data_IF_091177000932
#
_entry.id   IF_091177000932
#
_cell.length_a   1.000
_cell.length_b   1.000
_cell.length_c   1.000
_cell.angle_alpha   90.00
_cell.angle_beta   90.00
_cell.angle_gamma   90.00
#
_symmetry.space_group_name_H-M   'P 1'
#
loop_
_entity.id
_entity.type
_entity.pdbx_description
1 polymer ?
#
# COMPACT_ATOMS: atom_id res chain seq x y z
N UNK A 1 -18.56 -45.27 63.59
CA UNK A 1 -18.93 -44.12 62.83
C UNK A 1 -18.16 -42.86 62.47
N UNK A 2 -17.54 -42.82 61.35
CA UNK A 2 -16.64 -41.82 60.77
C UNK A 2 -16.40 -41.91 59.41
N UNK A 3 -16.97 -40.79 58.95
CA UNK A 3 -17.87 -40.13 57.88
C UNK A 3 -16.73 -39.81 57.02
N UNK A 4 -17.02 -40.43 56.05
CA UNK A 4 -15.90 -39.73 54.74
C UNK A 4 -16.74 -39.31 53.60
N UNK A 5 -15.82 -37.59 54.08
CA UNK A 5 -16.17 -36.33 52.68
C UNK A 5 -15.46 -36.53 51.48
N UNK A 6 -16.50 -36.86 50.68
CA UNK A 6 -15.73 -37.10 49.38
C UNK A 6 -16.00 -35.53 48.85
N UNK A 7 -14.84 -34.91 48.37
CA UNK A 7 -15.20 -33.69 47.73
C UNK A 7 -14.95 -33.78 46.64
N UNK A 8 -16.30 -33.15 45.92
CA UNK A 8 -16.38 -33.03 44.46
C UNK A 8 -15.68 -31.37 43.83
N UNK A 9 -15.28 -31.75 42.95
CA UNK A 9 -14.52 -30.85 42.41
C UNK A 9 -15.34 -30.13 41.42
N UNK A 10 -15.85 -29.05 41.53
CA UNK A 10 -16.73 -28.67 40.39
C UNK A 10 -15.89 -27.75 39.49
N UNK A 11 -15.41 -28.34 38.43
CA UNK A 11 -14.84 -27.58 37.23
C UNK A 11 -15.81 -27.16 36.09
N UNK A 12 -15.29 -25.47 36.70
CA UNK A 12 -15.76 -24.27 36.41
C UNK A 12 -15.23 -24.23 34.78
N UNK A 13 -15.97 -24.62 33.78
CA UNK A 13 -15.95 -23.65 32.38
C UNK A 13 -15.66 -22.62 32.65
N UNK A 14 -14.76 -21.78 32.28
CA UNK A 14 -14.36 -20.40 32.37
C UNK A 14 -14.43 -20.09 30.89
N UNK A 15 -15.48 -19.96 29.91
CA UNK A 15 -15.87 -18.85 28.88
C UNK A 15 -14.90 -17.81 28.78
N UNK A 16 -14.01 -17.93 27.97
CA UNK A 16 -13.57 -16.26 27.76
C UNK A 16 -14.57 -15.70 26.84
N UNK A 17 -14.80 -13.99 27.05
CA UNK A 17 -15.53 -13.23 26.48
C UNK A 17 -15.30 -12.98 24.88
N UNK A 18 -15.77 -13.38 24.19
CA UNK A 18 -15.35 -12.68 22.78
C UNK A 18 -15.47 -11.35 22.55
N UNK A 19 -13.91 -11.02 22.71
CA UNK A 19 -13.88 -9.20 22.62
C UNK A 19 -14.47 -8.06 21.77
N UNK A 20 -15.54 -8.46 21.19
CA UNK A 20 -16.42 -8.04 20.12
C UNK A 20 -15.79 -5.88 20.43
N UNK A 21 -14.83 -5.35 19.69
CA UNK A 21 -14.75 -4.05 19.99
C UNK A 21 -15.92 -3.97 18.87
N UNK A 22 -17.15 -2.91 19.19
CA UNK A 22 -18.00 -2.35 18.64
C UNK A 22 -17.86 -0.94 18.39
N UNK A 23 -17.50 -0.91 17.17
CA UNK A 23 -17.39 0.73 16.34
C UNK A 23 -18.56 0.26 15.56
N UNK A 24 -19.40 1.91 15.53
CA UNK A 24 -20.70 1.65 14.56
C UNK A 24 -20.83 0.54 13.33
N UNK A 25 -21.75 -0.25 14.06
CA UNK A 25 -21.86 -1.24 13.32
C UNK A 25 -21.23 -2.08 12.13
N UNK A 26 -19.72 -2.04 12.34
CA UNK A 26 -18.92 -2.60 11.81
C UNK A 26 -18.30 -4.19 12.89
N UNK A 27 -18.31 -4.98 12.13
CA UNK A 27 -17.37 -6.14 12.66
C UNK A 27 -16.32 -6.80 12.29
N UNK A 28 -15.03 -6.83 12.91
CA UNK A 28 -13.75 -7.54 12.28
C UNK A 28 -13.85 -8.86 13.25
N UNK A 29 -13.16 -9.78 12.00
CA UNK A 29 -12.78 -10.95 11.81
C UNK A 29 -11.33 -11.43 11.28
N UNK A 30 -10.75 -11.92 12.56
CA UNK A 30 -9.40 -12.24 11.85
C UNK A 30 -9.17 -13.65 11.11
N UNK A 31 -9.33 -13.81 9.92
CA UNK A 31 -9.03 -14.86 9.22
C UNK A 31 -7.92 -15.70 9.01
N UNK A 32 -6.66 -15.22 9.68
CA UNK A 32 -5.36 -15.80 9.46
C UNK A 32 -3.88 -14.94 10.08
N UNK A 33 -3.15 -15.48 10.69
CA UNK A 33 -1.99 -14.70 11.32
C UNK A 33 -0.99 -15.16 9.65
N UNK A 34 -0.13 -13.81 9.59
CA UNK A 34 1.13 -13.56 8.48
C UNK A 34 2.51 -13.06 9.25
N UNK A 35 3.34 -13.23 8.61
CA UNK A 35 4.66 -12.70 8.73
C UNK A 35 4.85 -11.45 8.13
N UNK A 36 4.61 -10.25 8.63
CA UNK A 36 4.93 -9.13 7.93
C UNK A 36 4.29 -8.97 6.61
N UNK A 37 2.89 -9.26 6.21
CA UNK A 37 1.78 -9.04 5.18
C UNK A 37 2.47 -7.54 4.82
N UNK A 38 2.31 -7.13 3.26
CA UNK A 38 2.84 -6.04 2.79
C UNK A 38 1.60 -5.75 1.86
N UNK A 39 1.21 -6.65 0.63
CA UNK A 39 0.67 -6.20 -0.94
C UNK A 39 -0.92 -7.50 -0.63
N UNK A 40 -1.81 -7.28 -0.95
CA UNK A 40 -2.21 -8.78 -1.45
C UNK A 40 -3.57 -8.16 -3.09
N UNK A 41 -4.01 -8.97 -3.54
CA UNK A 41 -4.41 -8.96 -4.54
C UNK A 41 -5.68 -10.44 -4.80
N UNK A 42 -6.58 -10.26 -5.23
CA UNK A 42 -7.75 -11.43 -5.38
C UNK A 42 -7.72 -11.27 -6.59
N UNK A 43 -7.73 -13.11 -6.23
CA UNK A 43 -7.03 -13.67 -8.10
C UNK A 43 -8.60 -14.17 -8.49
N UNK A 44 -9.70 -14.47 -7.06
CA UNK A 44 -11.26 -14.80 -7.77
C UNK A 44 -11.73 -14.38 -6.36
N UNK A 45 -13.18 -14.69 -6.37
CA UNK A 45 -13.81 -14.23 -4.94
C UNK A 45 -13.32 -14.87 -3.99
N UNK A 46 -12.84 -16.00 -4.08
CA UNK A 46 -12.62 -16.57 -2.56
C UNK A 46 -10.84 -16.67 -2.18
N UNK A 47 -10.14 -16.56 -3.32
CA UNK A 47 -8.94 -16.70 -3.40
C UNK A 47 -8.41 -15.12 -3.12
N UNK A 48 -7.43 -14.87 -2.43
CA UNK A 48 -6.25 -13.60 -1.98
C UNK A 48 -5.30 -14.04 -2.29
N UNK A 49 -4.66 -13.30 -2.93
CA UNK A 49 -2.89 -13.78 -3.08
C UNK A 49 -2.26 -12.70 -2.06
N UNK A 50 -1.21 -13.16 -1.05
CA UNK A 50 -0.82 -12.18 -0.37
C UNK A 50 1.06 -11.88 -0.53
N UNK A 51 1.63 -11.01 -0.73
CA UNK A 51 3.14 -11.13 -0.02
C UNK A 51 3.79 -10.87 1.24
N UNK A 52 4.46 -11.49 1.55
CA UNK A 52 5.07 -11.10 3.31
C UNK A 52 6.48 -10.51 3.15
N UNK A 53 6.41 -9.83 3.25
CA UNK A 53 8.22 -8.86 3.34
C UNK A 53 9.23 -9.56 3.56
N UNK A 54 9.28 -10.73 3.63
CA UNK A 54 10.49 -11.88 4.45
C UNK A 54 10.97 -12.89 3.11
N UNK A 55 9.88 -12.69 2.13
CA UNK A 55 10.41 -13.34 0.93
C UNK A 55 8.84 -14.66 0.62
N UNK A 56 7.87 -14.51 1.27
CA UNK A 56 6.40 -15.18 1.09
C UNK A 56 5.48 -14.92 0.39
N UNK A 57 5.06 -15.66 -1.31
CA UNK A 57 4.07 -14.97 -1.58
C UNK A 57 3.18 -16.36 -1.25
N UNK A 58 2.24 -15.99 -0.52
CA UNK A 58 0.78 -17.20 -0.17
C UNK A 58 -0.70 -16.91 -0.53
N UNK A 59 -1.37 -18.24 -1.07
CA UNK A 59 -2.54 -17.96 -1.41
C UNK A 59 -3.78 -18.43 -0.71
N UNK A 60 -4.38 -17.35 -0.03
CA UNK A 60 -5.25 -17.67 1.00
C UNK A 60 -6.94 -17.45 0.50
N UNK A 61 -6.86 -18.97 0.81
CA UNK A 61 -8.66 -18.99 0.71
C UNK A 61 -8.98 -18.43 1.73
N UNK A 62 -10.29 -17.15 1.80
CA UNK A 62 -10.88 -16.19 2.50
C UNK A 62 -12.21 -17.52 3.26
N UNK A 63 -12.88 -18.16 2.94
CA UNK A 63 -13.57 -18.95 3.73
C UNK A 63 -13.25 -20.29 3.90
N UNK A 64 -12.82 -21.18 3.53
CA UNK A 64 -11.81 -22.44 4.26
C UNK A 64 -10.67 -21.90 5.38
N UNK A 65 -10.07 -20.74 5.02
CA UNK A 65 -8.64 -20.31 5.58
C UNK A 65 -7.88 -21.08 5.07
N UNK A 66 -7.67 -21.66 4.06
CA UNK A 66 -6.69 -22.90 3.65
C UNK A 66 -5.78 -21.91 3.31
N UNK A 67 -3.83 -22.04 3.22
CA UNK A 67 -3.09 -21.40 3.08
C UNK A 67 -1.92 -22.10 2.20
N UNK A 68 -1.84 -21.76 0.81
CA UNK A 68 -0.69 -22.30 0.15
C UNK A 68 0.52 -21.44 -0.35
N UNK A 69 1.57 -21.75 0.06
CA UNK A 69 2.84 -20.89 -0.21
C UNK A 69 2.97 -21.07 -1.52
N UNK A 70 3.64 -20.20 -2.66
CA UNK A 70 3.83 -20.37 -4.11
C UNK A 70 5.21 -19.68 -3.53
N UNK A 71 5.96 -20.68 -4.36
CA UNK A 71 7.37 -20.66 -4.79
C UNK A 71 7.83 -19.37 -5.66
N UNK A 72 8.83 -18.79 -5.52
CA UNK A 72 9.41 -17.79 -6.47
C UNK A 72 10.67 -17.79 -7.27
N UNK A 73 10.93 -16.81 -8.32
CA UNK A 73 12.76 -16.93 -8.29
C UNK A 73 13.38 -15.67 -7.89
N UNK A 74 12.49 -14.87 -7.27
CA UNK A 74 12.78 -13.53 -7.17
C UNK A 74 14.45 -13.35 -6.31
N UNK A 75 14.99 -12.67 -6.38
CA UNK A 75 16.01 -12.42 -5.95
C UNK A 75 15.90 -10.79 -4.62
N UNK A 76 15.71 -11.03 -3.92
CA UNK A 76 15.27 -9.52 -2.64
C UNK A 76 15.99 -9.53 -1.95
N UNK A 77 16.04 -8.26 -1.19
CA UNK A 77 16.59 -7.48 -0.45
C UNK A 77 16.03 -7.26 1.50
N UNK A 78 15.72 -7.93 2.35
CA UNK A 78 14.47 -7.33 3.45
C UNK A 78 15.06 -6.08 4.18
N UNK A 79 16.38 -5.74 3.53
CA UNK A 79 16.93 -4.34 4.55
C UNK A 79 16.20 -3.66 4.74
N UNK A 80 15.61 -3.04 6.14
CA UNK A 80 14.75 -2.09 7.06
C UNK A 80 13.29 -2.31 6.13
N UNK A 81 13.13 -1.24 5.19
CA UNK A 81 11.82 -1.40 4.92
C UNK A 81 11.40 -1.96 3.33
N UNK A 82 12.55 -2.90 3.21
CA UNK A 82 12.73 -3.59 1.86
C UNK A 82 11.85 -5.10 2.36
N UNK A 83 11.88 -5.31 0.61
CA UNK A 83 10.95 -7.04 0.52
C UNK A 83 10.70 -7.22 -0.19
N UNK A 84 9.73 -8.37 -0.29
CA UNK A 84 8.58 -8.65 -1.44
C UNK A 84 7.31 -7.65 -0.61
N UNK A 85 7.00 -6.52 -1.39
CA UNK A 85 6.01 -5.46 -1.25
C UNK A 85 4.78 -5.90 -2.26
N UNK A 86 4.68 -5.24 -3.07
CA UNK A 86 3.17 -4.76 -3.68
C UNK A 86 3.17 -6.31 -4.58
N UNK A 87 1.82 -6.63 -4.97
CA UNK A 87 1.47 -7.64 -5.55
C UNK A 87 0.10 -7.28 -6.25
N UNK A 88 -0.21 -7.50 -7.72
CA UNK A 88 -1.41 -7.36 -8.44
C UNK A 88 -1.10 -8.89 -9.17
N UNK A 89 -2.99 -9.45 -9.20
CA UNK A 89 -3.34 -9.96 -10.11
C UNK A 89 -3.83 -9.57 -11.43
N UNK A 90 -4.13 -9.93 -12.45
CA UNK A 90 -5.12 -10.00 -13.81
C UNK A 90 -4.60 -10.84 -14.39
N UNK A 91 -5.93 -11.02 -14.88
CA UNK A 91 -5.57 -12.44 -16.04
C UNK A 91 -4.84 -13.05 -16.69
N UNK A 92 -4.77 -13.74 -15.27
CA UNK A 92 -3.59 -15.06 -15.14
C UNK A 92 -2.30 -14.54 -14.68
N UNK A 93 -1.95 -13.46 -14.97
CA UNK A 93 -0.85 -13.01 -14.31
C UNK A 93 -0.81 -12.39 -13.24
N UNK A 94 0.79 -12.50 -12.67
CA UNK A 94 0.97 -11.91 -11.62
C UNK A 94 2.09 -10.66 -11.57
N UNK A 95 1.45 -9.56 -11.28
CA UNK A 95 2.78 -8.47 -11.06
C UNK A 95 3.39 -8.52 -9.33
N UNK A 96 4.93 -8.56 -9.54
CA UNK A 96 5.33 -7.87 -7.82
C UNK A 96 6.38 -6.89 -8.17
N UNK A 97 6.04 -6.05 -7.14
CA UNK A 97 7.52 -4.92 -7.01
C UNK A 97 7.96 -5.42 -5.38
N UNK A 98 9.39 -5.00 -5.48
CA UNK A 98 10.24 -5.74 -4.48
C UNK A 98 11.53 -4.70 -4.24
N UNK A 99 11.89 -4.89 -3.02
CA UNK A 99 13.69 -4.02 -3.22
C UNK A 99 14.86 -5.54 -4.03
N UNK A 100 14.78 -5.45 -5.24
CA UNK A 100 15.75 -5.90 -5.69
C UNK A 100 17.23 -6.06 -5.03
N UNK A 101 18.19 -7.14 -4.70
CA UNK A 101 19.78 -6.89 -4.57
C UNK A 101 20.09 -6.42 -5.81
N UNK A 102 20.84 -5.24 -6.07
CA UNK A 102 22.03 -5.08 -7.18
C UNK A 102 23.20 -5.06 -7.00
N UNK A 103 23.65 -5.33 -6.20
CA UNK A 103 24.92 -5.23 -5.31
C UNK A 103 24.92 -5.87 -4.16
N UNK A 104 26.22 -5.85 -3.29
CA UNK A 104 26.48 -6.47 -1.55
C UNK A 104 25.69 -5.34 -1.11
N UNK A 105 25.66 -4.16 -1.13
CA UNK A 105 25.00 -3.04 -0.11
C UNK A 105 23.91 -2.42 -0.81
N UNK A 106 23.78 -2.22 -2.29
CA UNK A 106 22.38 -1.49 -2.68
C UNK A 106 21.38 -2.36 -3.19
N UNK A 107 20.15 -1.93 -3.19
CA UNK A 107 19.12 -2.29 -3.49
C UNK A 107 18.57 -1.06 -4.77
N UNK A 108 17.53 -1.61 -4.87
CA UNK A 108 16.26 -0.80 -6.04
C UNK A 108 15.31 -1.35 -5.62
N UNK A 109 13.79 -0.70 -5.98
CA UNK A 109 12.60 -1.25 -6.22
C UNK A 109 12.55 -1.52 -7.75
N UNK A 110 12.23 -2.83 -7.74
CA UNK A 110 12.13 -3.38 -8.82
C UNK A 110 10.61 -4.04 -9.44
N UNK A 111 10.01 -4.15 -10.37
CA UNK A 111 9.26 -4.97 -10.90
C UNK A 111 9.53 -5.63 -11.54
N UNK A 112 8.57 -7.22 -11.29
CA UNK A 112 8.60 -8.30 -12.04
C UNK A 112 7.04 -9.10 -12.16
N UNK A 113 7.02 -10.05 -13.45
CA UNK A 113 5.97 -10.29 -14.13
C UNK A 113 5.98 -11.86 -14.14
N UNK A 114 4.84 -12.48 -13.97
CA UNK A 114 5.08 -14.13 -14.37
C UNK A 114 3.54 -14.61 -14.24
N UNK A 115 3.43 -15.53 -14.65
CA UNK A 115 2.19 -16.44 -15.30
C UNK A 115 1.93 -17.38 -14.06
N UNK A 116 0.58 -16.71 -13.38
CA UNK A 116 -0.18 -17.32 -11.98
C UNK A 116 -0.28 -18.82 -11.79
N UNK A 117 0.82 -19.78 -11.36
CA UNK A 117 0.60 -20.93 -11.33
C UNK A 117 0.31 -21.48 -9.60
N UNK A 118 -0.18 -22.00 -8.81
CA UNK A 118 -1.15 -21.94 -7.70
C UNK A 118 0.29 -22.71 -7.03
N UNK A 119 1.63 -23.22 -7.31
CA UNK A 119 2.33 -23.84 -6.33
C UNK A 119 4.13 -23.01 -6.76
N UNK A 120 4.44 -22.43 -7.86
CA UNK A 120 5.43 -21.29 -8.58
C UNK A 120 5.25 -20.71 -9.54
N UNK A 121 5.64 -19.47 -9.10
CA UNK A 121 5.58 -18.28 -10.50
C UNK A 121 7.12 -18.04 -10.67
N UNK A 122 7.33 -18.39 -12.05
CA UNK A 122 8.52 -17.85 -12.73
C UNK A 122 8.43 -16.33 -12.88
N UNK A 123 9.60 -15.73 -12.26
CA UNK A 123 8.99 -14.09 -13.14
C UNK A 123 10.06 -13.22 -13.76
N UNK A 124 10.05 -12.22 -14.72
CA UNK A 124 11.03 -12.15 -15.29
C UNK A 124 10.51 -10.52 -15.07
N UNK A 125 12.06 -10.13 -14.87
CA UNK A 125 12.38 -8.32 -14.25
C UNK A 125 11.67 -7.25 -15.27
N UNK A 126 10.58 -6.50 -15.56
CA UNK A 126 9.81 -5.38 -16.59
C UNK A 126 10.31 -4.31 -16.21
N UNK A 127 10.88 -3.90 -14.98
CA UNK A 127 10.88 -2.44 -14.68
C UNK A 127 12.37 -2.45 -13.36
N UNK A 128 13.72 -2.09 -13.26
CA UNK A 128 14.46 -1.51 -12.31
C UNK A 128 14.71 -0.42 -12.36
N UNK A 129 14.34 0.44 -10.82
CA UNK A 129 14.79 1.94 -10.66
C UNK A 129 16.47 1.56 -10.87
N UNK A 130 16.45 2.66 -10.90
CA UNK A 130 18.01 3.16 -10.94
C UNK A 130 18.07 4.55 -10.72
N UNK A 131 19.23 5.25 -9.81
CA UNK A 131 20.09 4.33 -9.98
C UNK A 131 20.25 3.18 -8.55
N UNK A 132 20.86 2.46 -8.01
CA UNK A 132 20.64 1.30 -6.83
C UNK A 132 21.24 2.23 -5.73
N UNK A 133 20.29 2.08 -4.59
CA UNK A 133 20.99 3.30 -3.49
C UNK A 133 21.20 1.85 -1.82
N UNK A 134 22.38 2.31 -1.17
CA UNK A 134 22.39 1.63 -0.62
C UNK A 134 21.60 2.40 0.83
N UNK A 135 20.31 1.79 1.25
CA UNK A 135 19.45 2.23 1.88
C UNK A 135 18.05 1.53 2.09
N UNK A 136 18.03 1.14 3.20
CA UNK A 136 16.62 0.57 3.99
C UNK A 136 15.64 1.29 4.13
N UNK A 137 15.65 2.94 3.62
CA UNK A 137 14.24 3.41 3.71
C UNK A 137 13.69 3.53 2.40
N UNK A 138 11.99 4.11 2.88
CA UNK A 138 11.77 4.73 0.94
C UNK A 138 11.62 4.15 -0.34
N UNK A 139 10.97 2.69 -0.25
CA UNK A 139 11.24 1.95 -1.59
C UNK A 139 9.62 2.59 -2.25
N UNK A 140 8.90 2.91 -1.95
CA UNK A 140 7.65 3.56 -2.22
C UNK A 140 6.76 1.89 -3.03
N UNK A 141 6.98 1.22 -4.04
CA UNK A 141 6.32 -0.02 -4.41
C UNK A 141 5.12 -0.10 -4.73
N UNK A 142 4.19 0.86 -4.43
CA UNK A 142 2.65 0.18 -4.58
C UNK A 142 2.23 0.65 -6.46
N UNK A 143 1.77 -0.69 -6.56
CA UNK A 143 1.67 -0.74 -7.96
C UNK A 143 -0.32 -0.14 -8.34
N UNK A 144 -0.65 -0.19 -9.53
CA UNK A 144 -1.82 -0.07 -9.94
C UNK A 144 -1.73 -0.60 -11.40
N UNK A 145 -2.93 -0.90 -11.31
CA UNK A 145 -3.35 -1.37 -13.23
C UNK A 145 -4.40 -0.50 -13.55
N UNK A 146 -4.54 -0.06 -14.48
CA UNK A 146 -5.25 1.05 -15.91
C UNK A 146 -5.06 0.52 -17.30
N UNK A 147 -6.34 0.36 -17.57
CA UNK A 147 -6.44 -0.38 -19.00
C UNK A 147 -4.76 -1.01 -19.04
N UNK A 148 -4.10 -0.61 -20.13
CA UNK A 148 -2.93 -1.73 -20.97
C UNK A 148 -1.73 -0.89 -19.88
N UNK A 149 -1.86 -0.54 -19.11
CA UNK A 149 -1.03 0.72 -18.02
C UNK A 149 -0.45 -0.03 -16.53
N UNK A 150 0.83 -0.12 -16.39
CA UNK A 150 1.24 -0.49 -15.05
C UNK A 150 1.82 0.89 -14.14
N UNK A 151 0.96 1.65 -13.18
CA UNK A 151 1.69 2.69 -12.32
C UNK A 151 2.26 1.67 -11.30
N UNK A 152 3.53 2.70 -11.04
CA UNK A 152 4.29 2.26 -10.04
C UNK A 152 4.71 3.23 -9.31
N UNK A 153 4.89 3.09 -7.75
CA UNK A 153 5.48 4.38 -6.74
C UNK A 153 7.03 4.08 -6.46
N UNK A 154 7.66 4.80 -6.66
CA UNK A 154 9.72 4.88 -6.29
C UNK A 154 9.78 5.88 -5.51
N UNK A 155 10.16 5.32 -3.93
CA UNK A 155 10.30 6.24 -3.23
C UNK A 155 11.53 6.78 -3.29
N UNK A 156 12.09 7.58 -2.52
CA UNK A 156 13.58 8.64 -2.84
C UNK A 156 14.81 8.20 -2.09
N UNK A 157 14.50 6.92 -1.33
CA UNK A 157 15.71 5.80 -0.68
C UNK A 157 16.20 6.91 0.25
N UNK A 158 15.90 7.88 0.84
CA UNK A 158 16.22 9.31 1.64
C UNK A 158 16.88 9.65 1.57
N UNK A 159 17.34 10.14 -0.14
CA UNK A 159 18.30 10.99 -0.63
C UNK A 159 17.73 12.53 -0.35
N UNK A 160 16.61 12.75 -0.17
CA UNK A 160 15.94 14.27 -0.13
C UNK A 160 15.77 14.64 -1.48
N UNK A 161 16.75 15.31 -2.23
CA UNK A 161 16.67 16.01 -3.36
C UNK A 161 16.64 15.53 -5.10
N UNK A 162 17.20 14.12 -4.68
CA UNK A 162 16.67 13.56 -5.61
C UNK A 162 15.40 13.14 -6.39
N UNK A 163 14.86 13.12 -5.34
CA UNK A 163 13.04 13.27 -5.92
C UNK A 163 12.90 14.39 -7.15
N UNK A 164 13.94 15.44 -6.95
CA UNK A 164 13.45 16.57 -8.01
C UNK A 164 14.25 15.95 -9.23
N UNK A 165 14.88 15.20 -9.11
CA UNK A 165 16.05 14.78 -10.50
C UNK A 165 15.12 14.21 -11.43
N UNK A 166 14.59 14.18 -12.85
CA UNK A 166 13.69 13.37 -13.41
C UNK A 166 14.48 12.46 -14.55
N UNK A 167 16.11 12.65 -14.40
CA UNK A 167 17.21 11.79 -15.11
C UNK A 167 16.89 10.29 -13.57
N UNK A 168 16.41 9.94 -12.57
CA UNK A 168 16.81 9.10 -11.45
C UNK A 168 14.96 9.10 -11.33
N UNK A 169 14.95 7.41 -11.20
CA UNK A 169 13.97 7.20 -10.91
C UNK A 169 13.09 7.38 -8.94
N UNK A 170 14.20 7.22 -8.11
CA UNK A 170 13.61 7.74 -6.66
C UNK A 170 13.20 9.15 -6.45
N UNK A 171 11.65 8.86 -6.29
CA UNK A 171 11.14 10.32 -5.72
C UNK A 171 9.85 10.51 -7.00
N UNK A 172 9.96 9.36 -7.56
CA UNK A 172 8.63 9.27 -8.70
C UNK A 172 7.15 8.72 -8.90
N UNK A 173 6.13 8.65 -9.40
CA UNK A 173 5.68 7.33 -10.39
C UNK A 173 5.99 7.21 -11.67
N UNK A 174 5.96 6.09 -11.76
CA UNK A 174 6.60 5.50 -13.22
C UNK A 174 5.29 4.84 -14.08
N UNK A 175 5.28 5.14 -15.41
CA UNK A 175 3.95 4.36 -16.10
C UNK A 175 4.38 3.66 -16.97
N UNK A 176 4.61 2.66 -17.39
CA UNK A 176 5.03 1.45 -18.16
C UNK A 176 3.66 0.31 -18.68
N UNK A 177 3.62 0.30 -19.79
CA UNK A 177 2.59 -1.20 -20.43
C UNK A 177 2.64 -1.91 -19.60
N UNK A 178 2.02 -2.91 -19.34
CA UNK A 178 1.73 -4.38 -18.59
C UNK A 178 3.11 -5.48 -19.21
N UNK A 179 3.65 -5.55 -19.95
CA UNK A 179 4.46 -5.84 -20.31
C UNK A 179 6.07 -5.53 -19.89
N UNK A 180 6.24 -4.25 -19.56
CA UNK A 180 7.27 -3.43 -19.50
C UNK A 180 8.04 -2.12 -20.32
N UNK A 181 7.60 -2.06 -21.81
CA UNK A 181 7.23 -1.39 -22.20
C UNK A 181 6.87 -0.41 -22.28
N UNK A 182 7.52 1.43 -22.72
CA UNK A 182 7.06 2.53 -22.74
C UNK A 182 6.24 3.06 -23.45
N UNK A 183 5.08 3.59 -23.18
CA UNK A 183 4.57 4.00 -23.25
C UNK A 183 4.72 5.47 -24.23
N UNK A 184 4.24 5.55 -25.22
CA UNK A 184 4.89 6.87 -26.24
C UNK A 184 4.35 8.19 -26.07
N UNK A 185 3.26 7.95 -25.17
CA UNK A 185 2.62 9.34 -24.87
C UNK A 185 3.30 9.79 -23.25
N UNK A 186 4.34 8.77 -22.75
CA UNK A 186 5.09 9.49 -21.15
C UNK A 186 5.58 10.85 -21.64
N UNK A 187 5.54 11.59 -20.20
CA UNK A 187 5.86 13.20 -20.43
C UNK A 187 7.33 13.34 -21.01
N UNK A 188 8.21 12.27 -21.05
CA UNK A 188 9.53 12.62 -22.11
C UNK A 188 8.95 12.96 -23.75
N UNK A 189 8.16 12.14 -23.95
CA UNK A 189 7.75 12.59 -25.45
C UNK A 189 7.09 13.45 -25.80
N UNK A 190 6.55 14.07 -24.71
CA UNK A 190 5.69 15.49 -24.88
C UNK A 190 6.39 16.81 -24.42
N UNK A 191 7.66 16.90 -24.44
CA UNK A 191 8.54 18.12 -24.51
C UNK A 191 9.31 18.10 -22.75
N UNK A 192 9.08 16.87 -22.04
CA UNK A 192 10.00 16.84 -20.52
C UNK A 192 11.35 15.99 -20.96
N UNK A 193 12.01 16.54 -22.61
CA UNK A 193 12.93 15.64 -22.65
C UNK A 193 13.87 15.21 -22.01
N UNK A 194 14.51 15.75 -21.14
CA UNK A 194 15.45 15.36 -19.96
C UNK A 194 15.15 14.10 -18.78
N UNK A 195 13.46 14.04 -18.85
CA UNK A 195 13.07 12.62 -17.90
C UNK A 195 13.20 11.64 -18.35
N UNK A 196 13.41 10.73 -17.73
CA UNK A 196 13.28 9.11 -18.17
C UNK A 196 12.26 8.51 -18.32
N UNK A 197 12.39 7.76 -19.40
CA UNK A 197 10.98 7.29 -20.46
C UNK A 197 10.25 6.62 -19.55
N UNK A 198 10.21 6.40 -18.74
CA UNK A 198 9.03 5.75 -17.60
C UNK A 198 8.61 6.61 -17.05
N UNK A 199 9.40 7.88 -16.45
CA UNK A 199 8.46 8.40 -15.40
C UNK A 199 7.55 9.43 -15.90
N UNK A 200 6.00 9.34 -15.07
CA UNK A 200 5.21 9.64 -15.20
C UNK A 200 5.01 10.89 -14.41
N UNK A 201 5.67 10.63 -13.23
CA UNK A 201 5.71 12.28 -12.21
C UNK A 201 6.85 12.15 -11.14
N UNK A 202 7.19 13.18 -10.74
CA UNK A 202 8.21 13.61 -9.74
C UNK A 202 7.57 14.28 -8.55
N UNK A 203 8.85 14.22 -6.97
CA UNK A 203 8.84 14.95 -6.36
C UNK A 203 8.00 14.06 -5.27
N UNK A 204 8.16 12.94 -4.95
CA UNK A 204 7.88 12.05 -4.05
C UNK A 204 8.88 11.97 -2.95
N UNK A 205 8.28 11.51 -1.52
CA UNK A 205 9.36 10.91 -0.56
C UNK A 205 9.28 9.80 -0.94
N UNK A 206 7.74 9.13 -0.12
CA UNK A 206 7.72 7.70 -0.02
C UNK A 206 5.83 7.20 -0.14
N UNK A 207 5.80 7.43 -1.60
CA UNK A 207 4.06 6.48 -1.47
C UNK A 207 3.94 5.47 -0.70
N UNK A 208 3.18 5.38 0.12
CA UNK A 208 2.98 3.84 0.40
C UNK A 208 0.98 3.56 0.04
N UNK A 209 0.11 4.20 -0.78
CA UNK A 209 -0.67 3.67 -1.06
C UNK A 209 -1.00 4.38 -2.77
N UNK A 210 -1.52 3.25 -4.06
CA UNK A 210 -1.30 3.95 -5.12
C UNK A 210 -2.66 2.91 -5.68
N UNK A 211 -3.95 3.68 -6.37
CA UNK A 211 -5.12 3.18 -6.82
C UNK A 211 -5.93 3.63 -7.79
N UNK A 212 -6.35 2.74 -8.52
CA UNK A 212 -7.47 3.10 -9.62
C UNK A 212 -8.71 3.24 -9.05
N UNK A 213 -9.23 4.87 -9.08
CA UNK A 213 -10.40 5.29 -8.99
C UNK A 213 -11.37 4.94 -10.08
N UNK A 214 -12.48 3.45 -10.25
CA UNK A 214 -13.42 3.07 -11.00
C UNK A 214 -14.32 4.13 -11.28
N UNK A 215 -14.28 5.22 -10.72
CA UNK A 215 -15.47 6.02 -10.59
C UNK A 215 -15.09 7.61 -11.83
N UNK A 216 -14.09 7.86 -11.94
CA UNK A 216 -13.56 8.97 -12.90
C UNK A 216 -12.00 8.42 -13.31
N UNK A 217 -11.63 7.19 -13.21
CA UNK A 217 -10.58 6.21 -13.94
C UNK A 217 -8.94 7.24 -13.60
N UNK A 218 -8.83 7.96 -12.61
CA UNK A 218 -7.99 8.61 -12.10
C UNK A 218 -7.16 6.83 -11.09
N UNK A 219 -5.74 7.79 -11.38
CA UNK A 219 -4.72 7.12 -10.01
C UNK A 219 -4.85 8.09 -9.08
N UNK A 220 -5.05 7.53 -7.73
CA UNK A 220 -4.90 8.14 -6.35
C UNK A 220 -3.50 7.86 -5.79
N UNK A 221 -2.93 8.58 -5.10
CA UNK A 221 -1.11 8.24 -4.39
C UNK A 221 -1.61 8.66 -2.65
N UNK A 222 -1.45 7.89 -1.92
CA UNK A 222 -0.75 8.69 -0.36
C UNK A 222 0.79 7.94 -0.80
N UNK A 223 1.01 9.02 0.55
CA UNK A 223 2.81 9.41 0.34
C UNK A 223 2.87 9.87 1.76
N UNK A 224 3.93 9.25 2.81
CA UNK A 224 4.48 9.51 3.76
C UNK A 224 5.34 11.08 3.78
N UNK A 225 5.08 11.90 4.76
CA UNK A 225 5.73 13.04 5.37
C UNK A 225 7.23 12.79 5.86
N UNK A 226 7.79 13.65 6.40
CA UNK A 226 8.94 13.27 7.44
C UNK A 226 8.25 13.36 8.73
N UNK A 227 8.39 14.33 9.87
CA UNK A 227 7.98 14.49 10.87
C UNK A 227 6.21 15.62 10.38
N UNK A 228 5.08 14.77 10.22
CA UNK A 228 4.30 15.10 9.74
C UNK A 228 4.20 15.50 8.34
N UNK A 229 3.20 15.96 7.65
CA UNK A 229 3.42 16.25 6.21
C UNK A 229 3.11 14.63 5.23
N UNK A 230 2.31 14.14 5.82
CA UNK A 230 1.75 13.14 5.05
C UNK A 230 0.68 13.64 4.32
N UNK A 231 0.45 12.76 3.52
CA UNK A 231 -0.57 13.33 2.16
C UNK A 231 -1.19 12.34 1.47
N UNK A 232 -2.49 13.11 1.17
CA UNK A 232 -3.34 11.86 -0.19
C UNK A 232 -3.34 12.58 -1.61
N UNK A 233 -3.54 12.63 -2.60
CA UNK A 233 -3.62 13.29 -3.82
C UNK A 233 -3.67 12.84 -5.40
N UNK A 234 -3.26 12.88 -6.43
CA UNK A 234 -3.66 12.44 -7.46
C UNK A 234 -2.46 12.53 -8.30
N UNK A 235 -2.23 11.13 -8.97
CA UNK A 235 -0.91 11.17 -9.85
C UNK A 235 -1.00 12.30 -10.74
N UNK A 236 -0.65 12.66 -10.86
CA UNK A 236 -0.72 13.87 -12.44
C UNK A 236 0.31 13.94 -13.16
N UNK A 237 0.38 13.85 -14.78
CA UNK A 237 1.22 13.79 -15.66
C UNK A 237 2.44 14.71 -15.63
N UNK A 238 3.74 14.48 -16.08
CA UNK A 238 4.19 15.85 -15.80
C UNK A 238 4.22 16.76 -14.31
N UNK A 239 3.38 16.30 -13.36
CA UNK A 239 3.45 16.50 -12.37
C UNK A 239 4.74 16.53 -11.27
N UNK A 240 4.82 17.10 -10.53
CA UNK A 240 5.79 17.90 -8.84
C UNK A 240 5.37 18.22 -7.77
N UNK A 241 5.34 16.89 -7.12
CA UNK A 241 4.81 17.13 -5.48
C UNK A 241 5.69 18.15 -4.36
N UNK A 242 6.77 17.74 -5.36
CA UNK A 242 7.82 19.02 -4.57
C UNK A 242 9.06 18.44 -3.63
N UNK A 243 8.63 17.44 -2.91
CA UNK A 243 9.79 16.85 -1.97
C UNK A 243 10.82 17.02 -2.42
N UNK A 244 12.01 17.34 -2.06
CA UNK A 244 12.35 17.94 -0.73
C UNK A 244 12.08 19.57 -0.63
N UNK A 245 11.55 20.77 -1.70
CA UNK A 245 11.58 21.76 -1.33
C UNK A 245 10.22 21.81 -0.70
N UNK A 246 9.31 21.27 -0.54
CA UNK A 246 7.88 21.49 -0.16
C UNK A 246 8.23 20.58 0.86
N UNK A 247 7.44 20.58 2.58
CA UNK A 247 7.56 19.85 3.56
C UNK A 247 5.90 19.42 4.06
N UNK A 248 5.35 19.87 3.45
CA UNK A 248 3.03 19.98 3.81
C UNK A 248 3.28 19.71 4.97
N UNK A 249 3.86 21.09 5.70
CA UNK A 249 4.02 21.69 7.25
C UNK A 249 4.37 20.70 8.13
N UNK A 250 5.06 19.31 7.76
CA UNK A 250 6.00 18.76 8.49
C UNK A 250 7.95 19.29 8.60
N UNK A 251 8.54 19.05 9.07
CA UNK A 251 9.88 18.74 9.74
C UNK A 251 10.46 18.10 9.62
N UNK A 252 11.69 17.87 9.24
CA UNK A 252 12.92 17.38 9.49
C UNK A 252 12.80 16.74 10.83
N UNK A 253 13.31 15.66 11.00
CA UNK A 253 13.44 15.24 12.65
C UNK A 253 14.29 15.64 13.55
N UNK A 254 15.22 16.47 13.21
CA UNK A 254 16.10 17.63 14.23
C UNK A 254 14.78 18.92 14.48
N UNK A 255 13.53 18.81 13.88
CA UNK A 255 12.92 20.16 13.87
C UNK A 255 12.63 21.02 13.38
N UNK A 256 13.51 20.82 12.25
CA UNK A 256 14.32 22.51 11.69
C UNK A 256 12.96 21.93 10.26
N UNK A 257 12.44 23.08 10.23
CA UNK A 257 11.49 23.65 8.88
C UNK A 257 12.01 22.69 7.74
N UNK A 258 11.49 21.86 6.29
CA UNK A 258 11.85 21.63 5.66
C UNK A 258 11.86 22.55 4.31
N UNK A 259 10.57 23.57 4.32
CA UNK A 259 10.05 24.44 3.11
C UNK A 259 8.32 24.81 3.76
N UNK A 260 8.12 25.53 3.02
CA UNK A 260 6.33 25.67 3.32
C UNK A 260 5.96 24.28 2.78
N UNK A 261 4.09 24.66 3.27
CA UNK A 261 3.20 23.78 2.94
C UNK A 261 2.90 23.25 1.84
N UNK A 262 2.86 24.35 1.04
CA UNK A 262 2.98 24.23 -0.43
C UNK A 262 3.05 25.53 -0.88
N UNK A 263 3.49 25.72 -2.42
CA UNK A 263 3.47 27.02 -3.21
C UNK A 263 3.43 27.19 -4.36
N UNK A 264 2.54 27.79 -5.42
CA UNK A 264 2.54 28.08 -6.75
C UNK A 264 3.64 26.97 -7.59
N UNK A 265 3.25 26.42 -8.98
CA UNK A 265 4.26 25.64 -9.83
C UNK A 265 4.50 23.96 -9.29
N UNK A 266 3.68 23.59 -7.98
CA UNK A 266 3.79 22.55 -7.40
C UNK A 266 2.36 21.63 -7.20
N UNK A 267 2.32 20.43 -7.81
CA UNK A 267 1.24 19.74 -7.75
C UNK A 267 0.69 20.00 -6.36
N UNK A 268 -0.57 19.97 -6.13
CA UNK A 268 -1.80 20.20 -4.71
C UNK A 268 -1.76 19.03 -4.33
N UNK A 269 -1.79 18.58 -3.12
CA UNK A 269 -2.11 17.32 -2.50
C UNK A 269 -3.75 18.00 -2.02
N UNK A 270 -4.62 16.67 -1.91
CA UNK A 270 -6.11 16.86 -1.70
C UNK A 270 -6.01 16.99 -0.23
N UNK A 271 -5.29 16.14 0.70
CA UNK A 271 -5.32 16.20 1.85
C UNK A 271 -3.99 15.77 2.44
N UNK A 272 -3.35 16.32 3.29
CA UNK A 272 -2.31 16.56 4.27
C UNK A 272 -2.74 16.12 5.62
N UNK A 273 -1.82 15.63 6.12
CA UNK A 273 -1.79 15.29 7.78
C UNK A 273 -0.30 16.09 8.74
N UNK A 274 -0.57 16.75 9.58
CA UNK A 274 0.42 17.07 10.93
C UNK A 274 -0.33 16.80 11.51
N UNK A 275 -0.03 16.39 12.71
CA UNK A 275 1.49 14.97 12.60
C UNK A 275 1.02 14.30 11.83
N UNK A 276 2.37 13.25 11.38
CA UNK A 276 1.65 12.12 10.28
C UNK A 276 1.17 10.96 11.21
N UNK A 277 0.50 10.59 10.39
CA UNK A 277 -0.49 9.58 10.65
C UNK A 277 0.33 8.12 9.77
N UNK A 278 1.69 8.39 9.59
CA UNK A 278 2.12 7.14 8.62
C UNK A 278 0.97 6.57 7.43
N UNK A 279 0.23 7.14 6.63
CA UNK A 279 -0.68 6.90 5.79
C UNK A 279 0.19 5.69 5.13
N UNK A 280 -0.63 4.90 4.98
CA UNK A 280 -0.47 3.85 3.72
C UNK A 280 -1.24 3.38 2.57
N UNK A 281 -2.05 2.30 2.86
CA UNK A 281 -2.86 1.61 1.61
C UNK A 281 -3.79 2.63 1.51
N UNK A 282 -4.34 2.85 -0.11
CA UNK A 282 -5.89 3.40 -0.47
C UNK A 282 -6.46 2.69 -1.46
N UNK A 283 -8.29 2.70 -0.98
CA UNK A 283 -9.08 2.05 -1.92
C UNK A 283 -9.60 2.90 -2.54
N UNK A 284 -10.23 3.42 -3.54
CA UNK A 284 -11.87 4.07 -3.74
C UNK A 284 -13.00 3.44 -3.57
N UNK A 285 -13.28 3.28 -2.61
CA UNK A 285 -14.60 2.20 -2.29
C UNK A 285 -15.08 1.77 -3.18
N UNK A 286 -15.78 0.96 -3.97
CA UNK A 286 -17.07 0.26 -4.66
C UNK A 286 -17.66 -1.05 -3.91
N UNK A 287 -18.97 -0.86 -4.04
CA UNK A 287 -19.34 -1.78 -3.06
C UNK A 287 -20.38 -2.06 -2.56
N UNK A 288 -21.59 -3.43 -2.32
CA UNK A 288 -22.82 -3.16 -1.45
C UNK A 288 -22.40 -3.16 -0.54
N UNK A 289 -21.69 -3.65 0.27
CA UNK A 289 -21.40 -4.05 2.42
C UNK A 289 -21.49 -2.22 2.71
N UNK A 290 -21.13 -1.47 2.07
CA UNK A 290 -20.66 -0.03 2.62
C UNK A 290 -21.17 0.99 1.50
N UNK A 291 -22.90 0.70 1.23
CA UNK A 291 -22.79 1.38 0.10
C UNK A 291 -23.09 3.02 0.61
N UNK A 292 -23.43 3.72 1.82
CA UNK A 292 -22.72 4.90 1.52
C UNK A 292 -21.23 5.27 1.47
N UNK A 293 -20.55 4.37 1.54
CA UNK A 293 -19.11 4.92 1.13
C UNK A 293 -18.42 4.59 -0.33
N UNK A 294 -19.35 4.32 -1.46
CA UNK A 294 -19.59 4.43 -2.74
C UNK A 294 -18.74 6.20 -3.02
N UNK A 295 -17.40 5.81 -3.77
CA UNK A 295 -16.70 6.78 -4.16
C UNK A 295 -15.82 7.80 -3.09
N UNK A 296 -15.93 7.34 -2.21
CA UNK A 296 -14.73 7.86 -0.97
C UNK A 296 -13.82 7.21 -0.91
N UNK A 297 -12.62 7.79 -0.53
CA UNK A 297 -11.05 7.41 -0.22
C UNK A 297 -11.22 6.68 0.96
N UNK A 298 -11.08 5.16 1.31
CA UNK A 298 -10.38 4.55 2.13
C UNK A 298 -8.80 4.74 2.07
N UNK A 299 -8.68 5.33 3.84
CA UNK A 299 -7.03 5.51 4.17
C UNK A 299 -6.78 4.49 5.41
N UNK A 300 -5.52 3.94 5.35
CA UNK A 300 -5.36 2.98 6.12
C UNK A 300 -4.05 3.87 7.03
N UNK A 301 -3.51 3.20 7.71
CA UNK A 301 -2.31 4.27 8.48
C UNK A 301 -1.87 3.26 9.49
N UNK A 302 -0.62 3.11 9.48
CA UNK A 302 0.42 2.78 10.66
C UNK A 302 0.48 3.23 11.75
N UNK A 303 1.27 4.47 11.60
CA UNK A 303 1.44 4.91 13.03
C UNK A 303 0.36 5.10 13.68
N UNK A 304 -0.58 5.65 13.19
CA UNK A 304 -2.12 6.08 13.87
C UNK A 304 -2.97 4.76 14.11
N UNK A 305 -2.67 3.74 13.17
CA UNK A 305 -3.44 2.54 13.25
C UNK A 305 -5.27 2.62 13.06
N UNK A 306 -5.69 3.40 12.01
CA UNK A 306 -6.79 3.82 11.92
C UNK A 306 -7.02 3.37 10.15
N UNK A 307 -8.35 2.94 10.01
CA UNK A 307 -8.90 3.41 9.08
C UNK A 307 -9.78 4.45 9.01
N UNK A 308 -10.04 5.15 7.76
CA UNK A 308 -10.41 6.86 7.59
C UNK A 308 -11.27 6.53 5.99
N UNK A 309 -12.39 7.16 6.17
CA UNK A 309 -12.96 7.61 4.65
C UNK A 309 -13.49 8.91 4.53
N UNK A 310 -12.42 9.29 3.44
CA UNK A 310 -12.37 10.45 2.71
C UNK A 310 -13.65 10.76 1.98
N UNK A 311 -14.46 11.56 2.06
CA UNK A 311 -15.27 12.33 0.98
C UNK A 311 -14.30 13.79 0.28
N UNK A 312 -14.51 13.79 -0.82
CA UNK A 312 -13.55 14.49 -1.24
C UNK A 312 -14.34 14.79 -2.86
N UNK A 313 -13.84 16.41 -2.90
CA UNK A 313 -14.13 16.68 -4.58
C UNK A 313 -12.69 16.57 -4.85
N UNK A 314 -12.82 16.96 -6.81
CA UNK A 314 -11.35 16.84 -7.66
C UNK A 314 -10.16 17.78 -6.73
N UNK A 315 -10.30 18.53 -5.79
CA UNK A 315 -9.30 19.50 -5.46
C UNK A 315 -9.39 19.70 -3.98
N UNK A 316 -10.81 19.27 -3.69
CA UNK A 316 -10.70 19.50 -1.55
C UNK A 316 -11.38 18.29 -1.15
N UNK A 317 -10.68 17.99 0.37
CA UNK A 317 -11.71 17.37 1.26
C UNK A 317 -13.07 18.02 1.70
N UNK A 318 -14.10 17.88 1.54
CA UNK A 318 -15.50 17.76 2.22
C UNK A 318 -15.54 17.11 3.59
N UNK A 319 -15.21 16.04 3.74
CA UNK A 319 -15.36 15.43 5.10
C UNK A 319 -14.45 13.71 5.26
N UNK A 320 -13.87 14.16 6.63
CA UNK A 320 -13.09 12.87 6.86
C UNK A 320 -13.25 12.11 7.90
N UNK A 321 -13.80 11.25 8.16
CA UNK A 321 -14.41 10.23 9.35
C UNK A 321 -13.20 9.19 9.53
N UNK A 322 -12.83 8.96 10.99
CA UNK A 322 -12.33 7.83 11.14
C UNK A 322 -13.15 6.58 11.58
N UNK A 323 -12.85 5.70 10.50
CA UNK A 323 -13.90 4.28 10.76
C UNK A 323 -13.72 3.41 11.71
N UNK A 324 -12.09 2.85 12.02
CA UNK A 324 -11.90 2.20 12.88
C UNK A 324 -10.21 2.70 13.40
N UNK A 325 -10.33 2.56 14.62
CA UNK A 325 -8.65 2.96 15.37
C UNK A 325 -8.70 1.97 16.41
N UNK A 326 -7.29 1.50 16.45
CA UNK A 326 -6.51 1.15 17.48
C UNK A 326 -7.27 -0.35 17.57
N UNK A 327 -7.90 -1.08 17.01
CA UNK A 327 -8.26 -2.31 17.02
C UNK A 327 -7.75 -3.32 16.73
N UNK A 328 -6.87 -3.38 15.77
CA UNK A 328 -5.88 -4.48 14.90
C UNK A 328 -4.37 -3.92 14.81
N UNK A 329 -4.26 -2.60 15.59
CA UNK A 329 -2.81 -2.02 15.15
C UNK A 329 -2.20 -1.40 13.82
N UNK A 330 -1.05 -1.70 13.65
CA UNK A 330 -0.67 -0.93 12.12
C UNK A 330 -1.34 -1.57 11.31
N UNK A 331 -2.28 -0.64 10.39
CA UNK A 331 -2.79 -1.70 9.01
C UNK A 331 -1.89 -1.20 8.25
N UNK A 332 -1.73 -1.90 6.98
CA UNK A 332 -0.40 -1.72 5.80
C UNK A 332 -1.57 -2.06 4.68
N UNK A 333 -2.18 -2.62 4.74
CA UNK A 333 -3.14 -3.06 3.31
C UNK A 333 -4.41 -2.96 3.32
N UNK A 334 -5.23 -2.69 2.00
CA UNK A 334 -6.48 -2.90 2.12
C UNK A 334 -7.10 -3.35 0.53
N UNK A 335 -7.84 -4.24 1.00
CA UNK A 335 -8.63 -5.26 -0.47
C UNK A 335 -10.02 -4.51 -0.29
N UNK A 336 -11.13 -3.94 -1.10
CA UNK A 336 -12.28 -4.17 -1.50
C UNK A 336 -12.77 -5.75 -2.33
N UNK A 337 -13.91 -6.59 -1.65
CA UNK A 337 -14.09 -7.95 -2.38
C UNK A 337 -14.80 -7.20 -3.64
N UNK A 338 -14.35 -7.87 -4.76
CA UNK A 338 -14.75 -7.42 -5.96
C UNK A 338 -16.39 -7.67 -6.28
N UNK A 339 -17.25 -8.67 -5.27
CA UNK A 339 -18.67 -8.66 -5.81
C UNK A 339 -19.00 -8.08 -4.46
N UNK A 340 -19.10 -8.40 -3.24
CA UNK A 340 -19.81 -8.11 -1.86
C UNK A 340 -19.42 -6.74 -1.42
N UNK A 341 -18.60 -6.73 -1.99
CA UNK A 341 -18.07 -4.72 -1.21
C UNK A 341 -17.50 -5.18 0.14
N UNK A 342 -17.18 -6.32 0.80
CA UNK A 342 -16.63 -6.65 2.16
C UNK A 342 -14.95 -6.26 1.91
N UNK A 343 -14.59 -5.91 3.50
CA UNK A 343 -13.21 -5.29 2.91
C UNK A 343 -12.24 -6.08 4.00
N UNK A 344 -10.94 -6.53 2.69
CA UNK A 344 -10.26 -6.87 3.75
C UNK A 344 -8.69 -6.21 4.71
N UNK A 345 -8.47 -6.69 5.19
CA UNK A 345 -7.37 -5.32 5.66
C UNK A 345 -5.96 -6.47 6.37
N UNK A 346 -4.70 -5.88 5.64
CA UNK A 346 -3.54 -6.53 6.08
C UNK A 346 -3.34 -5.94 7.52
N UNK A 347 -2.98 -6.42 8.85
CA UNK A 347 -2.47 -5.86 9.67
C UNK A 347 -0.52 -5.94 9.51
N UNK A 348 0.23 -5.67 10.71
CA UNK A 348 1.55 -6.18 10.85
C UNK A 348 1.82 -7.89 11.15
N UNK A 349 0.95 -8.28 11.19
CA UNK A 349 0.81 -9.60 11.75
C UNK A 349 -0.66 -10.76 11.26
N UNK A 350 -1.75 -10.08 9.95
CA UNK A 350 -2.75 -10.77 9.97
C UNK A 350 -3.43 -10.16 8.77
N UNK A 351 -4.54 -11.01 8.34
CA UNK A 351 -5.43 -10.72 7.94
C UNK A 351 -6.51 -11.08 8.38
N UNK A 352 -7.53 -9.34 8.07
CA UNK A 352 -8.73 -9.22 8.89
C UNK A 352 -9.66 -9.44 7.70
N UNK A 353 -11.11 -9.33 8.14
CA UNK A 353 -12.38 -9.04 7.37
C UNK A 353 -13.00 -7.97 8.02
N UNK A 354 -13.37 -7.36 7.61
CA UNK A 354 -14.57 -5.79 7.94
C UNK A 354 -15.48 -5.81 7.33
N UNK A 355 -16.43 -5.68 7.88
CA UNK A 355 -18.14 -6.40 7.30
C UNK A 355 -18.87 -5.21 7.85
N UNK A 356 -19.79 -5.46 7.99
CA UNK A 356 -21.01 -4.11 7.95
C UNK A 356 -21.84 -5.51 9.49
N UNK A 357 -22.20 -4.63 10.53
CA UNK A 357 -22.74 -5.94 11.74
C UNK A 357 -24.14 -6.57 11.04
#
# INVERSE_FOLDING_TARGET
MKMIKKLIALILFITLPIISAHSKGITLKKITTLEYPWGSSFIDNNNLLVSEKYGKIKLINIESKKITNIDHNLNFSSKGQGGLLDILYQDGFVWISYSEKRNLISSSTSIAKGKFKKNKIIFENIFQANPPINSGLHFGSRLAIKDNYLFASIGERGQGMIAQDPTKHPGSIIRIHLDGSIPKDNPKYEGLNNWLPEIYQIGLRNPQGLTLSPFDNKIYISNHGAMGGDWFGEAKKGGNYGWKILGWGGKNYSGIPIGPKWKPGFTKAIRYWVPSIAVSAIAIYKGEEFNNWNGKALITSLKDMSVRTLTFDNKNIVKEEIVLKNQIGRIRDIQVHPINGKIYLLSQDSLWLMEKN
#
